data_IF_067043294690
#
_entry.id   IF_067043294690
#
_cell.length_a   1.000
_cell.length_b   1.000
_cell.length_c   1.000
_cell.angle_alpha   90.00
_cell.angle_beta   90.00
_cell.angle_gamma   90.00
#
_symmetry.space_group_name_H-M   'P 1'
#
loop_
_entity.id
_entity.type
_entity.pdbx_description
1 polymer ?
#
# COMPACT_ATOMS: atom_id res chain seq x y z
N UNK A 1 -1.93 -10.67 -13.03
CA UNK A 1 -2.02 -10.55 -14.35
C UNK A 1 -3.52 -11.39 -14.14
N UNK A 2 -4.91 -11.57 -14.17
CA UNK A 2 -5.66 -12.46 -14.33
C UNK A 2 -5.82 -13.01 -15.77
N UNK A 3 -5.84 -14.41 -15.68
CA UNK A 3 -5.89 -15.27 -16.76
C UNK A 3 -6.81 -16.34 -16.78
N UNK A 4 -8.10 -15.93 -17.34
CA UNK A 4 -9.47 -17.51 -16.85
C UNK A 4 -9.34 -17.45 -15.25
N UNK A 5 -9.46 -18.29 -14.58
CA UNK A 5 -9.51 -18.95 -13.20
C UNK A 5 -8.07 -18.07 -12.06
N UNK A 6 -7.05 -18.01 -13.34
CA UNK A 6 -5.23 -18.23 -12.90
C UNK A 6 -5.13 -16.85 -12.62
N UNK A 7 -4.69 -16.51 -10.97
CA UNK A 7 -3.41 -15.13 -10.93
C UNK A 7 -2.54 -15.35 -10.65
N UNK A 8 -1.45 -14.58 -11.63
CA UNK A 8 -0.53 -14.37 -11.73
C UNK A 8 0.57 -12.95 -10.98
N UNK A 9 1.38 -13.38 -10.43
CA UNK A 9 2.11 -11.95 -9.61
C UNK A 9 3.18 -11.74 -10.10
N UNK A 10 2.81 -10.74 -10.80
CA UNK A 10 4.54 -10.71 -11.46
C UNK A 10 5.69 -9.54 -10.75
N UNK A 11 5.57 -8.72 -9.70
CA UNK A 11 6.25 -8.45 -8.75
C UNK A 11 5.77 -8.06 -7.55
N UNK A 12 6.71 -7.95 -6.74
CA UNK A 12 6.45 -6.85 -5.29
C UNK A 12 7.05 -5.44 -5.07
N UNK A 13 6.12 -4.31 -5.06
CA UNK A 13 7.41 -2.58 -5.14
C UNK A 13 7.48 -3.26 -3.62
N UNK A 14 8.37 -2.86 -3.06
CA UNK A 14 8.55 -2.79 -1.49
C UNK A 14 8.71 -0.91 -1.54
N UNK A 15 8.96 -0.38 -2.59
CA UNK A 15 8.88 1.10 -2.75
C UNK A 15 7.73 1.31 -3.67
N UNK A 16 6.33 1.47 -3.13
CA UNK A 16 5.30 1.92 -4.01
C UNK A 16 5.27 3.49 -4.14
N UNK A 17 4.51 3.62 -4.58
CA UNK A 17 3.95 5.38 -4.78
C UNK A 17 3.88 5.71 -3.99
N UNK A 18 4.13 7.05 -3.39
CA UNK A 18 3.19 7.31 -1.73
C UNK A 18 2.46 9.11 -2.57
N UNK A 19 2.21 9.09 -3.53
CA UNK A 19 1.21 10.51 -3.82
C UNK A 19 -0.34 10.71 -3.68
N UNK A 20 -1.02 11.42 -3.64
CA UNK A 20 -2.33 11.37 -3.58
C UNK A 20 -3.14 10.45 -4.68
N UNK A 21 -2.54 10.62 -6.00
CA UNK A 21 -2.83 9.46 -7.08
C UNK A 21 -1.99 8.72 -7.26
N UNK A 22 -1.47 8.11 -6.61
CA UNK A 22 -0.98 6.61 -6.39
C UNK A 22 -1.55 5.53 -6.16
N UNK A 23 -1.63 4.27 -6.66
CA UNK A 23 -2.49 3.32 -5.79
C UNK A 23 -2.30 2.36 -4.51
N UNK A 24 -1.02 2.82 -3.50
CA UNK A 24 -1.50 2.46 -2.68
C UNK A 24 -1.89 3.45 -1.63
N UNK A 25 -1.87 4.68 -1.49
CA UNK A 25 -2.60 5.55 -0.95
C UNK A 25 -3.58 5.62 -1.26
N UNK A 26 -4.23 5.15 -2.30
CA UNK A 26 -5.66 5.18 -2.97
C UNK A 26 -6.32 4.25 -2.69
N UNK A 27 -6.01 2.63 -2.53
CA UNK A 27 -6.27 1.77 -1.75
C UNK A 27 -6.66 1.90 -0.71
N UNK A 28 -5.45 2.40 0.70
CA UNK A 28 -5.69 2.62 2.28
C UNK A 28 -7.19 3.46 2.07
N UNK A 29 -7.45 4.10 1.63
CA UNK A 29 -8.14 5.29 1.30
C UNK A 29 -9.39 4.94 1.15
N UNK A 30 -9.60 3.74 0.03
CA UNK A 30 -11.06 2.92 -0.13
C UNK A 30 -11.48 1.96 1.19
N UNK A 31 -10.07 1.70 2.13
CA UNK A 31 -9.94 1.09 3.28
C UNK A 31 -10.90 1.42 4.75
N UNK A 32 -10.76 2.88 4.50
CA UNK A 32 -11.08 4.06 5.85
C UNK A 32 -9.79 4.27 6.01
N UNK A 33 -8.79 4.32 5.85
CA UNK A 33 -7.71 4.88 6.30
C UNK A 33 -7.26 6.27 5.29
N UNK A 34 -6.98 7.41 6.24
CA UNK A 34 -6.90 8.48 5.56
C UNK A 34 -5.31 8.14 5.44
N UNK A 35 -4.99 9.19 4.58
CA UNK A 35 -3.25 9.53 4.03
C UNK A 35 -2.54 9.91 5.29
N UNK A 36 -3.02 10.81 6.11
CA UNK A 36 -1.94 10.83 7.38
C UNK A 36 -2.44 9.45 8.32
N UNK A 37 -3.44 9.03 8.31
CA UNK A 37 -3.26 7.85 9.14
C UNK A 37 -2.28 6.41 8.71
N UNK A 38 -2.41 6.55 6.93
CA UNK A 38 -1.06 5.41 6.47
C UNK A 38 0.35 5.48 7.13
N UNK A 39 0.36 7.30 6.85
CA UNK A 39 1.75 7.37 7.11
C UNK A 39 2.32 7.33 8.51
N UNK A 40 1.24 7.55 9.47
CA UNK A 40 1.33 7.35 11.00
C UNK A 40 1.75 6.06 11.52
N UNK A 41 1.00 5.01 10.86
CA UNK A 41 0.67 4.10 10.79
C UNK A 41 2.22 3.21 10.09
N UNK A 42 3.09 3.75 8.60
CA UNK A 42 4.13 3.66 8.48
C UNK A 42 5.43 3.47 9.63
N UNK A 43 5.67 4.81 10.57
CA UNK A 43 6.37 5.55 11.17
C UNK A 43 6.16 4.54 12.33
N UNK A 44 4.65 4.26 12.52
CA UNK A 44 5.10 3.50 14.10
C UNK A 44 5.64 1.89 13.71
N UNK A 45 5.27 1.52 12.78
CA UNK A 45 5.90 0.57 11.67
C UNK A 45 7.23 0.04 11.97
N UNK A 46 7.76 0.98 11.31
CA UNK A 46 9.11 1.27 11.43
C UNK A 46 9.93 1.72 12.47
N UNK A 47 9.16 2.42 13.79
CA UNK A 47 10.05 2.70 15.20
C UNK A 47 9.94 1.25 15.70
N UNK A 48 8.70 0.53 15.96
CA UNK A 48 8.84 -0.62 16.72
C UNK A 48 9.84 -1.80 16.30
N UNK A 49 10.61 -1.77 15.13
CA UNK A 49 12.16 -2.58 14.48
C UNK A 49 13.23 -2.67 15.52
N UNK A 50 13.03 -1.67 16.69
CA UNK A 50 14.48 -1.13 17.34
C UNK A 50 13.91 -1.96 18.77
#
# INVERSE_FOLDING_TARGET
MIKGEEVYVLEVNTLSGMTKNSLFPKSAKAAGMSFKSLLDKIIELSGKQF
#
